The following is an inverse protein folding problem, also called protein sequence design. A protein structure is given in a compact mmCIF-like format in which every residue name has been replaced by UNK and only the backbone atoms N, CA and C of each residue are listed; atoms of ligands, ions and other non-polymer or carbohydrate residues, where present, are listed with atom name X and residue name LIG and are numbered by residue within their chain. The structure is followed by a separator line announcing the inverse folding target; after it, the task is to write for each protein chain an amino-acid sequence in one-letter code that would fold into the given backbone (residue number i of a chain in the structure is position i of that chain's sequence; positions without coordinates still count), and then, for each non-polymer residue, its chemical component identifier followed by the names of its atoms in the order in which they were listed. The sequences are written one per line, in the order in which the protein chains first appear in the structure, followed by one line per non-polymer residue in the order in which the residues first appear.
data_IF_065066574642
#
_entry.id   IF_065066574642
#
_cell.length_a   1.000
_cell.length_b   1.000
_cell.length_c   1.000
_cell.angle_alpha   90.00
_cell.angle_beta   90.00
_cell.angle_gamma   90.00
#
_symmetry.space_group_name_H-M   'P 1'
#
loop_
_entity.id
_entity.type
_entity.pdbx_description
1 polymer ?
#
# COMPACT_ATOMS: atom_id res chain seq x y z
N UNK A 1 -21.06 54.45 43.22
CA UNK A 1 -21.43 53.21 43.87
C UNK A 1 -21.03 52.08 42.90
N UNK A 2 -20.12 51.20 42.72
CA UNK A 2 -19.77 50.42 41.55
C UNK A 2 -20.67 49.18 42.24
N UNK A 3 -21.38 48.57 41.16
CA UNK A 3 -22.65 47.42 41.56
C UNK A 3 -22.09 45.94 41.22
N UNK A 4 -21.86 45.26 42.76
CA UNK A 4 -21.03 44.07 42.74
C UNK A 4 -21.54 42.75 42.06
N UNK A 5 -22.23 43.27 41.01
CA UNK A 5 -22.48 41.89 40.66
C UNK A 5 -22.49 41.91 39.62
N UNK A 6 -21.32 42.49 38.85
CA UNK A 6 -20.98 42.47 37.95
C UNK A 6 -19.60 41.89 37.36
N UNK A 7 -19.06 42.11 38.75
CA UNK A 7 -17.93 41.70 39.00
C UNK A 7 -17.91 40.14 38.88
N UNK A 8 -18.90 39.59 39.27
CA UNK A 8 -19.29 37.90 39.75
C UNK A 8 -19.71 37.54 38.24
N UNK A 9 -20.36 38.39 37.27
CA UNK A 9 -20.29 37.63 35.79
C UNK A 9 -19.19 37.65 35.36
N UNK A 10 -18.51 39.04 35.31
CA UNK A 10 -16.63 38.46 34.93
C UNK A 10 -15.61 37.58 34.85
N UNK A 11 -16.03 37.05 36.39
CA UNK A 11 -15.46 36.15 36.76
C UNK A 11 -15.59 34.67 36.51
N UNK A 12 -17.22 34.78 36.45
CA UNK A 12 -17.95 33.04 36.77
C UNK A 12 -18.09 32.50 34.95
N UNK A 13 -18.19 33.54 33.78
CA UNK A 13 -18.44 33.33 32.15
C UNK A 13 -17.08 32.63 31.86
N UNK A 14 -15.99 32.84 32.12
CA UNK A 14 -14.99 32.40 30.93
C UNK A 14 -14.73 30.89 31.41
N UNK A 15 -15.36 30.24 32.45
CA UNK A 15 -14.97 28.79 32.49
C UNK A 15 -15.89 28.38 31.30
N UNK A 16 -16.90 27.70 31.28
CA UNK A 16 -18.13 27.31 30.26
C UNK A 16 -18.06 27.73 29.28
N UNK A 17 -17.65 28.61 28.92
CA UNK A 17 -17.40 29.42 27.46
C UNK A 17 -15.90 28.35 27.41
N UNK A 18 -15.19 28.44 27.81
CA UNK A 18 -13.77 27.73 27.54
C UNK A 18 -13.84 26.29 27.31
N UNK A 19 -14.97 25.69 28.24
CA UNK A 19 -15.34 24.36 28.08
C UNK A 19 -16.01 24.30 26.44
N UNK A 20 -16.92 24.88 26.71
CA UNK A 20 -18.02 24.79 25.03
C UNK A 20 -16.71 25.12 23.85
N UNK A 21 -15.77 25.79 23.84
CA UNK A 21 -14.78 25.92 22.57
C UNK A 21 -13.49 25.07 23.04
N UNK A 22 -13.42 24.42 23.67
CA UNK A 22 -12.61 23.18 23.73
C UNK A 22 -13.20 22.06 23.55
N UNK A 23 -14.37 22.10 23.76
CA UNK A 23 -15.33 20.61 23.23
C UNK A 23 -15.65 20.85 21.63
N UNK A 24 -15.77 21.65 21.27
CA UNK A 24 -16.23 22.27 19.84
C UNK A 24 -14.78 21.96 18.99
N UNK A 25 -13.75 22.36 19.38
CA UNK A 25 -12.30 21.14 18.75
C UNK A 25 -11.88 20.20 18.63
N UNK A 26 -12.45 19.52 19.58
CA UNK A 26 -12.11 18.11 19.62
C UNK A 26 -13.25 17.35 18.60
N UNK A 27 -14.35 18.04 18.62
CA UNK A 27 -15.40 17.46 17.83
C UNK A 27 -15.10 17.61 16.44
N UNK A 28 -14.05 18.65 16.12
CA UNK A 28 -13.68 19.03 14.66
C UNK A 28 -12.64 17.63 14.32
N UNK A 29 -12.04 17.19 15.09
CA UNK A 29 -10.62 16.43 14.93
C UNK A 29 -10.86 15.04 15.31
N UNK A 30 -11.94 14.58 15.52
CA UNK A 30 -12.12 13.43 15.49
C UNK A 30 -12.63 12.82 13.78
N UNK A 31 -11.75 12.85 12.80
CA UNK A 31 -11.59 11.88 11.79
C UNK A 31 -10.57 11.41 12.16
N UNK A 32 -10.37 10.67 12.99
CA UNK A 32 -9.35 9.77 12.66
C UNK A 32 -9.34 8.94 11.16
N UNK A 33 -8.53 9.52 10.25
CA UNK A 33 -8.44 8.72 8.90
C UNK A 33 -7.58 7.33 9.23
N UNK A 34 -8.27 6.06 9.26
CA UNK A 34 -7.87 5.03 9.80
C UNK A 34 -6.53 4.55 8.02
N UNK A 35 -5.50 4.84 8.46
CA UNK A 35 -5.04 4.01 7.06
C UNK A 35 -4.04 2.86 7.93
N UNK A 36 -4.32 2.23 7.09
CA UNK A 36 -2.70 0.60 7.34
C UNK A 36 -1.94 0.33 6.09
N UNK A 37 -0.72 0.48 6.17
CA UNK A 37 0.27 0.17 5.04
C UNK A 37 0.62 -0.96 5.25
N UNK A 38 1.32 -2.03 3.86
CA UNK A 38 1.76 -2.98 4.12
C UNK A 38 3.36 -2.60 3.07
N UNK A 39 4.26 -2.48 3.41
CA UNK A 39 5.57 -2.49 2.07
C UNK A 39 6.31 -4.11 2.09
N UNK A 40 7.16 -3.79 1.08
CA UNK A 40 7.43 -5.14 0.93
C UNK A 40 9.41 -4.94 1.28
N UNK A 41 9.51 -4.20 1.91
CA UNK A 41 11.45 -3.24 1.25
C UNK A 41 12.08 -4.42 1.92
N UNK A 42 13.01 -5.24 1.33
CA UNK A 42 14.40 -5.97 2.07
C UNK A 42 14.03 -6.76 3.41
N UNK A 43 12.76 -7.27 3.46
CA UNK A 43 12.22 -7.86 4.72
C UNK A 43 11.92 -7.37 6.13
N UNK A 44 11.66 -6.19 5.91
CA UNK A 44 11.27 -5.28 6.99
C UNK A 44 9.24 -4.66 7.32
N UNK A 45 8.70 -5.79 8.18
CA UNK A 45 7.07 -5.25 8.44
C UNK A 45 7.09 -4.41 9.79
N UNK A 46 6.31 -3.07 9.06
CA UNK A 46 5.23 -2.50 10.31
C UNK A 46 4.14 -2.85 10.25
N UNK A 47 3.08 -3.34 11.13
CA UNK A 47 2.05 -3.30 11.28
C UNK A 47 1.11 -2.46 12.29
N UNK A 48 1.02 -1.65 11.74
CA UNK A 48 -0.43 -1.20 13.08
C UNK A 48 -1.05 0.15 12.10
N UNK A 49 -1.78 -0.35 11.58
CA UNK A 49 -3.56 0.11 12.43
C UNK A 49 -4.49 -0.80 11.75
N UNK A 50 -4.61 -1.14 10.57
CA UNK A 50 -5.63 -1.80 10.09
C UNK A 50 -5.63 -3.74 9.69
N UNK A 51 -5.19 -4.17 10.76
CA UNK A 51 -4.88 -5.43 10.43
C UNK A 51 -4.60 -6.49 9.31
N UNK A 52 -4.14 -5.87 8.61
CA UNK A 52 -3.34 -6.42 7.31
C UNK A 52 -2.39 -7.35 7.56
N UNK A 53 -2.24 -8.70 7.18
CA UNK A 53 -1.33 -9.59 7.65
C UNK A 53 -0.65 -10.49 6.49
N UNK A 54 0.28 -11.24 5.94
CA UNK A 54 1.14 -11.43 5.34
C UNK A 54 1.68 -12.38 5.63
N UNK A 55 1.76 -13.78 4.94
CA UNK A 55 2.60 -14.81 5.26
C UNK A 55 3.92 -14.90 4.05
N UNK A 56 4.35 -13.94 3.35
CA UNK A 56 6.09 -13.85 2.50
C UNK A 56 6.91 -14.02 3.12
N UNK A 57 8.20 -14.41 3.19
CA UNK A 57 9.10 -13.70 3.31
C UNK A 57 10.43 -13.30 2.19
N UNK A 58 9.77 -13.60 1.20
CA UNK A 58 10.00 -13.62 -0.39
C UNK A 58 9.86 -12.58 -0.75
N UNK A 59 11.44 -12.01 -1.47
CA UNK A 59 10.96 -10.62 -2.41
C UNK A 59 10.33 -11.03 -3.59
N UNK A 60 9.24 -10.31 -3.71
CA UNK A 60 8.21 -10.10 -4.93
C UNK A 60 9.50 -10.51 -6.02
N UNK A 61 10.04 -9.41 -6.31
CA UNK A 61 11.38 -9.34 -7.21
C UNK A 61 12.77 -9.42 -6.63
N UNK A 62 13.34 -10.54 -7.26
CA UNK A 62 14.70 -10.69 -7.28
C UNK A 62 15.62 -10.58 -7.73
N UNK A 63 16.87 -10.00 -8.75
CA UNK A 63 17.90 -10.15 -9.92
C UNK A 63 18.44 -10.33 -9.91
N UNK A 64 19.31 -11.75 -9.49
CA UNK A 64 20.74 -11.93 -9.11
C UNK A 64 20.69 -12.53 -10.33
N UNK A 65 21.72 -12.05 -11.48
CA UNK A 65 22.11 -12.22 -12.87
C UNK A 65 21.33 -12.62 -13.62
N UNK A 66 20.06 -11.92 -14.00
CA UNK A 66 18.83 -11.83 -14.86
C UNK A 66 19.64 -12.09 -16.30
N UNK A 67 19.15 -12.65 -16.96
CA UNK A 67 19.36 -12.70 -18.94
C UNK A 67 18.28 -12.85 -19.47
N UNK A 68 18.34 -11.72 -20.27
CA UNK A 68 17.44 -11.85 -21.25
C UNK A 68 16.44 -12.47 -21.89
N UNK A 69 15.15 -12.50 -21.49
CA UNK A 69 14.16 -13.47 -21.95
C UNK A 69 13.49 -14.49 -20.48
N UNK A 70 14.80 -13.94 -19.62
CA UNK A 70 14.33 -14.73 -17.97
C UNK A 70 12.57 -14.16 -17.66
N UNK A 71 11.74 -15.41 -17.16
CA UNK A 71 10.98 -15.04 -16.89
C UNK A 71 10.36 -15.56 -15.12
N UNK A 72 9.74 -15.14 -14.11
CA UNK A 72 9.38 -15.33 -13.33
C UNK A 72 8.34 -14.98 -12.86
N UNK A 73 7.61 -15.41 -11.52
CA UNK A 73 6.27 -15.24 -11.00
C UNK A 73 6.36 -15.25 -9.78
N UNK A 74 5.96 -14.52 -8.99
CA UNK A 74 5.32 -14.53 -7.36
C UNK A 74 4.43 -14.00 -7.26
N UNK A 75 3.49 -15.06 -5.83
CA UNK A 75 2.29 -14.33 -5.88
C UNK A 75 2.52 -13.59 -4.20
N UNK A 76 1.81 -13.19 -3.75
CA UNK A 76 1.32 -12.52 -2.38
C UNK A 76 -0.26 -12.83 -1.92
N UNK A 77 -0.64 -12.98 -0.49
CA UNK A 77 -1.78 -13.10 -0.30
C UNK A 77 -1.66 -11.95 1.09
N UNK A 78 -2.93 -10.86 0.54
CA UNK A 78 -2.97 -10.29 1.22
C UNK A 78 -4.37 -11.15 2.01
N UNK A 79 -4.28 -10.92 3.43
CA UNK A 79 -5.40 -10.93 4.61
C UNK A 79 -5.43 -10.15 5.01
N UNK A 80 -6.81 -9.33 5.25
CA UNK A 80 -7.97 -8.92 6.01
C UNK A 80 -8.58 -9.11 7.15
N UNK A 81 -8.55 -8.74 8.57
CA UNK A 81 -8.63 -9.12 9.80
C UNK A 81 -10.14 -7.66 10.22
N UNK A 82 -10.09 -6.83 9.43
CA UNK A 82 -10.96 -6.27 9.34
C UNK A 82 -12.35 -6.68 9.01
N UNK A 83 -13.27 -6.04 9.61
CA UNK A 83 -15.36 -6.16 9.99
C UNK A 83 -15.86 -5.30 9.53
N UNK A 84 -15.18 -4.23 8.76
CA UNK A 84 -15.93 -3.32 8.03
C UNK A 84 -15.15 -3.08 6.34
N UNK A 85 -16.04 -2.82 5.16
CA UNK A 85 -15.54 -2.64 3.77
C UNK A 85 -14.37 -1.78 3.99
N UNK A 86 -13.51 -2.16 3.07
CA UNK A 86 -12.03 -0.97 2.67
C UNK A 86 -11.94 -1.06 1.47
N UNK A 87 -11.41 0.02 0.95
CA UNK A 87 -10.86 -0.01 -0.19
C UNK A 87 -9.01 -0.04 -0.41
N UNK A 88 -8.95 -1.14 -1.08
CA UNK A 88 -7.53 -1.72 -1.10
C UNK A 88 -6.79 -1.32 -2.36
N UNK A 89 -5.29 -0.23 -2.32
CA UNK A 89 -4.89 0.24 -3.22
C UNK A 89 -3.54 -0.76 -3.03
N UNK A 90 -2.44 -0.87 -4.22
CA UNK A 90 -1.20 -1.18 -4.61
C UNK A 90 -0.61 0.07 -4.76
N UNK A 91 0.27 0.89 -4.59
CA UNK A 91 1.40 1.59 -4.91
C UNK A 91 2.91 0.96 -4.92
N UNK A 92 3.79 1.34 -5.81
CA UNK A 92 5.16 1.22 -5.43
C UNK A 92 5.95 2.61 -4.71
N UNK A 93 6.85 2.00 -4.59
CA UNK A 93 7.88 3.88 -4.42
C UNK A 93 9.07 3.69 -5.42
N UNK A 94 9.34 4.70 -5.91
CA UNK A 94 10.75 4.55 -6.77
C UNK A 94 11.42 4.35 -5.86
N UNK A 95 12.65 3.68 -6.51
CA UNK A 95 14.16 4.09 -5.91
C UNK A 95 15.05 4.64 -6.84
N UNK A 96 16.35 4.64 -6.39
CA UNK A 96 17.42 5.30 -6.87
C UNK A 96 18.02 4.00 -7.42
N UNK A 97 17.61 3.41 -8.82
CA UNK A 97 18.42 2.79 -9.26
C UNK A 97 19.64 3.07 -10.16
N UNK A 98 20.70 2.42 -10.03
CA UNK A 98 21.87 3.25 -10.96
C UNK A 98 21.56 2.92 -12.36
N UNK A 99 21.05 2.32 -12.70
CA UNK A 99 20.57 2.06 -14.58
C UNK A 99 18.97 2.42 -14.94
N UNK A 100 18.90 2.18 -16.09
CA UNK A 100 17.36 1.92 -16.86
C UNK A 100 17.09 0.68 -17.23
N UNK A 101 17.41 -0.35 -15.88
CA UNK A 101 17.04 -1.68 -15.75
C UNK A 101 15.67 -1.91 -15.74
N UNK A 102 14.65 -1.11 -15.23
CA UNK A 102 13.19 -0.73 -14.99
C UNK A 102 12.50 -0.73 -16.52
N UNK A 103 12.98 -0.05 -17.43
CA UNK A 103 12.47 -0.15 -18.61
C UNK A 103 12.50 -1.26 -19.47
N UNK A 104 13.24 -2.15 -18.53
CA UNK A 104 13.70 -3.65 -19.41
C UNK A 104 12.63 -4.94 -19.03
N UNK A 105 12.13 -4.51 -17.77
CA UNK A 105 11.91 -5.37 -17.26
C UNK A 105 9.74 -5.36 -17.38
N UNK A 106 9.19 -6.01 -18.25
CA UNK A 106 7.90 -6.54 -18.22
C UNK A 106 7.23 -6.66 -17.06
N UNK A 107 6.14 -6.68 -16.79
CA UNK A 107 5.49 -6.83 -15.19
C UNK A 107 4.04 -6.66 -15.97
N UNK A 108 3.18 -7.84 -15.20
CA UNK A 108 1.69 -8.05 -14.61
C UNK A 108 1.62 -8.49 -13.90
N UNK A 109 0.85 -7.53 -13.32
CA UNK A 109 0.38 -7.91 -11.97
C UNK A 109 -1.99 -8.26 -12.03
N UNK A 110 -1.68 -9.42 -12.05
CA UNK A 110 -2.85 -9.86 -12.03
C UNK A 110 -3.61 -9.96 -10.30
N UNK A 111 -4.76 -9.63 -10.19
CA UNK A 111 -5.25 -10.11 -8.53
C UNK A 111 -6.55 -11.18 -8.75
N UNK A 112 -6.56 -12.16 -7.57
CA UNK A 112 -6.94 -13.21 -8.29
C UNK A 112 -7.61 -13.99 -6.42
N UNK A 113 -7.87 -15.03 -6.65
CA UNK A 113 -8.17 -16.22 -5.69
C UNK A 113 -7.23 -17.11 -6.14
N UNK A 114 -7.03 -17.84 -4.44
CA UNK A 114 -5.89 -18.81 -4.62
C UNK A 114 -4.43 -18.70 -4.45
N UNK A 115 -3.62 -19.76 -4.42
CA UNK A 115 -1.96 -19.15 -3.98
C UNK A 115 -1.72 -18.83 -2.77
N UNK A 116 -0.53 -18.87 -2.51
CA UNK A 116 -0.03 -18.40 -1.56
C UNK A 116 1.19 -17.38 -1.32
N UNK A 117 1.51 -16.61 -0.65
CA UNK A 117 2.47 -15.76 -0.81
C UNK A 117 3.74 -16.84 -1.01
N UNK A 118 4.91 -16.36 -1.88
CA UNK A 118 5.75 -16.79 -2.84
C UNK A 118 5.28 -18.02 -3.57
N UNK A 119 4.22 -18.18 -3.66
CA UNK A 119 4.15 -19.69 -4.46
C UNK A 119 2.54 -19.41 -5.19
N UNK A 120 2.33 -19.23 -6.29
CA UNK A 120 1.10 -19.23 -7.40
C UNK A 120 0.45 -20.41 -7.85
N UNK A 121 0.88 -21.51 -7.45
CA UNK A 121 0.28 -22.41 -7.55
C UNK A 121 -1.35 -22.50 -6.99
N UNK A 122 -2.22 -22.61 -7.91
CA UNK A 122 -3.93 -22.86 -7.51
C UNK A 122 -3.86 -21.42 -7.55
N UNK A 123 -3.21 -20.51 -7.98
CA UNK A 123 -3.84 -19.00 -8.15
C UNK A 123 -4.75 -18.96 -9.34
N UNK A 124 -5.90 -18.38 -8.88
CA UNK A 124 -6.67 -18.28 -10.44
C UNK A 124 -7.15 -16.48 -10.41
N UNK A 125 -6.61 -16.17 -11.59
CA UNK A 125 -6.84 -14.56 -11.73
C UNK A 125 -8.23 -14.17 -11.77
N UNK A 126 -8.93 -12.62 -11.52
CA UNK A 126 -10.28 -12.06 -11.69
C UNK A 126 -9.54 -11.42 -12.63
N UNK A 127 -9.02 -10.62 -12.11
CA UNK A 127 -8.81 -9.31 -13.51
C UNK A 127 -7.24 -9.33 -13.21
N UNK A 128 -6.74 -8.55 -14.62
CA UNK A 128 -5.66 -7.34 -14.60
C UNK A 128 -5.43 -6.38 -13.59
N UNK A 129 -4.96 -6.20 -12.92
CA UNK A 129 -4.31 -4.68 -12.40
C UNK A 129 -3.42 -4.06 -13.07
N UNK A 130 -2.19 -4.59 -13.60
CA UNK A 130 -1.32 -3.57 -14.88
C UNK A 130 -0.44 -4.74 -15.51
N UNK A 131 -0.39 -4.51 -16.74
CA UNK A 131 0.51 -4.74 -17.95
C UNK A 131 1.00 -3.60 -18.27
N UNK A 132 2.61 -4.10 -18.16
CA UNK A 132 3.68 -2.52 -18.81
C UNK A 132 4.98 -2.97 -18.54
N UNK A 133 5.56 -1.54 -18.47
CA UNK A 133 6.97 -2.33 -17.69
C UNK A 133 7.08 -1.78 -16.28
N UNK A 134 7.96 -2.17 -15.45
CA UNK A 134 8.29 -1.67 -14.54
C UNK A 134 8.63 -0.44 -14.34
N UNK A 135 9.02 0.07 -14.87
CA UNK A 135 9.28 1.63 -15.15
C UNK A 135 8.05 2.80 -15.36
N UNK A 136 7.42 2.08 -15.72
CA UNK A 136 5.89 2.90 -16.12
C UNK A 136 5.20 2.46 -14.53
N UNK A 137 5.26 1.51 -14.11
CA UNK A 137 4.38 1.56 -12.41
C UNK A 137 4.94 2.14 -12.17
N UNK A 138 6.01 2.23 -11.80
CA UNK A 138 7.00 3.25 -10.28
C UNK A 138 6.83 4.47 -10.98
N UNK A 139 6.72 4.83 -12.06
CA UNK A 139 6.42 6.30 -12.25
C UNK A 139 5.26 6.94 -11.98
N UNK A 140 3.89 6.22 -12.02
CA UNK A 140 2.62 6.25 -12.33
C UNK A 140 1.97 6.39 -11.27
N UNK A 141 2.44 4.88 -10.68
CA UNK A 141 1.89 4.41 -9.25
C UNK A 141 2.53 4.47 -7.83
N UNK A 142 2.71 6.05 -7.80
CA UNK A 142 3.33 6.72 -6.27
C UNK A 142 2.96 6.56 -5.37
N UNK A 143 1.55 6.75 -4.95
CA UNK A 143 0.47 7.13 -3.82
C UNK A 143 -0.33 5.97 -4.00
N UNK A 144 -1.47 6.63 -2.79
CA UNK A 144 -2.77 6.22 -2.27
C UNK A 144 -4.13 6.50 -3.55
N UNK A 145 -3.58 7.83 -4.15
CA UNK A 145 -4.36 8.44 -5.20
C UNK A 145 -4.09 8.47 -6.14
N UNK A 146 -2.81 7.98 -6.75
CA UNK A 146 -2.11 7.17 -8.16
C UNK A 146 -2.57 5.28 -8.22
N UNK A 147 -2.67 5.26 -7.40
CA UNK A 147 -2.07 3.53 -7.29
C UNK A 147 -3.60 2.63 -7.71
N UNK A 148 -2.89 1.62 -8.34
CA UNK A 148 -4.02 0.45 -8.61
C UNK A 148 -4.96 0.41 -7.56
N UNK A 149 -6.09 0.24 -8.48
CA UNK A 149 -6.91 -0.13 -7.57
C UNK A 149 -8.43 0.76 -7.98
N UNK A 150 -9.50 0.87 -7.03
CA UNK A 150 -9.22 0.08 -5.65
C UNK A 150 -9.93 -1.06 -5.61
N UNK A 151 -9.67 -2.00 -4.86
CA UNK A 151 -10.38 -3.37 -4.70
C UNK A 151 -10.75 -3.21 -3.40
N UNK A 152 -12.50 -3.38 -3.00
CA UNK A 152 -13.30 -3.72 -1.80
C UNK A 152 -13.02 -5.17 -1.16
N UNK A 153 -12.13 -4.87 -0.33
CA UNK A 153 -12.57 -6.08 0.92
C UNK A 153 -13.45 -5.84 1.61
N UNK A 154 -14.35 -7.36 1.78
CA UNK A 154 -15.83 -6.76 1.96
C UNK A 154 -16.03 -6.87 3.97
N UNK A 155 -14.77 -6.41 4.54
CA UNK A 155 -15.43 -6.55 6.11
C UNK A 155 -15.60 -7.62 6.38
N UNK A 156 -15.66 -9.29 5.91
CA UNK A 156 -16.21 -10.40 6.71
C UNK A 156 -15.46 -11.25 7.10
N UNK A 157 -14.43 -11.01 8.17
CA UNK A 157 -13.19 -12.34 8.41
C UNK A 157 -13.42 -13.58 8.25
N UNK A 158 -12.65 -14.43 7.86
CA UNK A 158 -11.40 -14.01 7.26
C UNK A 158 -11.65 -13.91 5.63
N UNK A 159 -11.09 -12.94 5.07
CA UNK A 159 -11.21 -12.23 3.90
C UNK A 159 -9.47 -11.99 3.48
N UNK A 160 -9.52 -12.52 1.90
CA UNK A 160 -8.29 -12.49 1.35
C UNK A 160 -8.18 -12.04 0.01
N UNK A 161 -7.14 -11.29 -0.61
CA UNK A 161 -7.45 -10.97 -2.15
C UNK A 161 -5.80 -11.75 -2.29
N UNK A 162 -5.07 -12.09 -3.36
CA UNK A 162 -3.89 -12.61 -3.94
C UNK A 162 -3.66 -12.20 -5.22
N UNK A 163 -2.21 -11.23 -5.20
CA UNK A 163 -1.88 -11.03 -6.14
C UNK A 163 -0.84 -11.55 -6.77
N UNK A 164 -1.10 -12.06 -8.11
CA UNK A 164 0.23 -12.40 -9.29
C UNK A 164 1.02 -11.34 -9.69
N UNK A 165 2.16 -11.44 -9.28
CA UNK A 165 3.17 -10.33 -10.18
C UNK A 165 4.29 -11.47 -11.07
N UNK A 166 4.28 -11.18 -12.51
CA UNK A 166 4.72 -12.03 -13.54
C UNK A 166 5.54 -11.12 -14.18
N UNK A 167 6.74 -11.22 -14.53
CA UNK A 167 7.38 -10.64 -14.64
C UNK A 167 8.80 -11.42 -16.23
N UNK A 168 9.13 -10.42 -16.64
CA UNK A 168 9.91 -11.35 -18.08
C UNK A 168 10.70 -10.17 -18.40
N UNK A 169 11.98 -10.66 -18.16
CA UNK A 169 13.51 -9.80 -18.68
C UNK A 169 13.23 -9.51 -20.09
N UNK A 170 13.41 -8.44 -20.62
CA UNK A 170 12.97 -8.11 -21.96
C UNK A 170 13.96 -8.92 -23.07
N UNK A 171 13.43 -9.78 -23.94
CA UNK A 171 14.46 -10.38 -24.86
C UNK A 171 15.86 -8.97 -25.40
N UNK A 172 14.75 -7.62 -25.69
CA UNK A 172 16.15 -6.50 -26.25
C UNK A 172 17.01 -5.96 -24.90
N UNK A 173 17.19 -6.62 -23.95
CA UNK A 173 17.67 -5.95 -22.92
C UNK A 173 19.38 -6.06 -23.10
N UNK A 174 19.89 -4.78 -23.51
CA UNK A 174 21.19 -4.93 -23.46
C UNK A 174 22.13 -5.84 -22.23
N UNK A 175 23.34 -6.05 -23.23
CA UNK A 175 24.53 -6.99 -21.99
C UNK A 175 24.55 -5.96 -20.55
N UNK A 176 24.69 -4.04 -21.39
CA UNK A 176 24.64 -3.35 -19.67
C UNK A 176 23.77 -3.25 -18.69
N UNK A 177 22.56 -4.06 -18.83
CA UNK A 177 21.61 -4.46 -17.56
C UNK A 177 21.84 -5.50 -17.48
N UNK A 178 22.54 -6.69 -17.74
CA UNK A 178 22.76 -7.81 -17.52
C UNK A 178 23.69 -8.06 -16.05
N UNK A 179 24.49 -7.31 -15.75
CA UNK A 179 25.72 -7.17 -14.89
C UNK A 179 24.77 -6.48 -13.49
N UNK A 180 24.04 -5.77 -13.20
CA UNK A 180 23.79 -4.61 -12.63
C UNK A 180 23.13 -4.93 -10.93
N UNK A 181 23.40 -4.90 -10.22
CA UNK A 181 23.10 -4.65 -8.86
C UNK A 181 21.94 -3.80 -8.63
N UNK A 182 20.81 -4.27 -8.76
CA UNK A 182 19.89 -3.76 -8.78
C UNK A 182 19.15 -3.56 -6.92
N UNK A 183 18.37 -2.37 -6.90
CA UNK A 183 17.81 -2.32 -5.68
C UNK A 183 15.99 -2.57 -5.70
N UNK A 184 16.07 -3.46 -4.84
CA UNK A 184 14.72 -4.47 -4.86
C UNK A 184 13.33 -3.32 -4.97
N UNK A 185 12.60 -3.38 -5.71
CA UNK A 185 11.46 -2.60 -6.10
C UNK A 185 10.01 -2.46 -4.82
N UNK A 186 10.33 -1.53 -4.36
CA UNK A 186 9.28 -1.81 -2.57
C UNK A 186 7.74 -1.28 -2.99
N UNK A 187 7.01 -2.50 -3.02
CA UNK A 187 5.43 -2.54 -2.91
C UNK A 187 4.76 -2.15 -2.08
N UNK A 188 3.97 -1.35 -2.12
CA UNK A 188 2.75 -1.25 -0.57
C UNK A 188 1.37 -1.35 -0.85
N UNK A 189 0.96 -1.96 -0.13
CA UNK A 189 -0.71 -2.10 -0.04
C UNK A 189 -0.94 -1.26 0.95
N UNK A 190 -1.87 -0.15 0.30
CA UNK A 190 -2.70 0.50 1.77
C UNK A 190 -3.96 -0.10 1.68
N UNK A 191 -4.82 0.07 3.09
CA UNK A 191 -6.14 0.09 2.85
C UNK A 191 -6.41 1.08 3.58
N UNK A 192 -7.91 1.62 3.05
CA UNK A 192 -8.72 2.74 3.58
C UNK A 192 -10.27 2.33 4.11
N UNK A 193 -11.29 3.13 4.82
CA UNK A 193 -12.35 2.90 4.78
C UNK A 193 -13.21 3.60 4.17
N UNK A 194 -11.96 5.18 3.23
CA UNK A 194 -12.33 5.90 2.75
C UNK A 194 -12.03 6.38 1.32
N UNK A 195 -12.40 6.19 0.18
CA UNK A 195 -11.52 7.26 -0.89
C UNK A 195 -11.05 8.85 -0.68
#
# INVERSE_FOLDING_TARGET
MARPWLTVVAQVVPIPLGLLLSGALVWGATNADWSGTSSSNGNRWTASSLGLANDSRVPMFRVDAMHPGDTGSNCIRIKSNADFPTALKLYSEAEDWPSNFQSFINLKIDVGSGGSSGNCKGFTPHRSAFDGTLDTLVALNTDFRTGLGPWTLPGKPPNSLTFRFAWQFSPSAPDTAQTEDTNEVTFTWEARDHE
#
